data_IF_704568758702
#
_entry.id   IF_704568758702
#
_cell.length_a   1.000
_cell.length_b   1.000
_cell.length_c   1.000
_cell.angle_alpha   90.00
_cell.angle_beta   90.00
_cell.angle_gamma   90.00
#
_symmetry.space_group_name_H-M   'P 1'
#
loop_
_entity.id
_entity.type
_entity.pdbx_description
1 polymer ?
#
# COMPACT_ATOMS: atom_id res chain seq x y z
N UNK A 1 -51.32 -22.67 -57.57
CA UNK A 1 -51.02 -23.66 -57.69
C UNK A 1 -50.76 -24.32 -55.61
N UNK A 2 -51.76 -24.79 -55.53
CA UNK A 2 -52.13 -25.96 -55.02
C UNK A 2 -51.03 -26.78 -54.62
N UNK A 3 -51.02 -27.66 -53.50
CA UNK A 3 -52.05 -28.35 -52.45
C UNK A 3 -51.14 -28.67 -51.00
N UNK A 4 -51.41 -28.49 -49.94
CA UNK A 4 -52.23 -28.31 -49.09
C UNK A 4 -52.22 -29.88 -48.57
N UNK A 5 -52.59 -29.85 -47.12
CA UNK A 5 -53.31 -31.00 -46.33
C UNK A 5 -51.64 -31.99 -45.07
N UNK A 6 -51.79 -31.70 -43.94
CA UNK A 6 -52.89 -31.82 -42.81
C UNK A 6 -53.04 -31.43 -41.36
N UNK A 7 -54.32 -31.15 -40.97
CA UNK A 7 -54.42 -30.17 -40.14
C UNK A 7 -55.30 -31.15 -38.97
N UNK A 8 -55.34 -30.85 -37.85
CA UNK A 8 -56.37 -31.22 -36.78
C UNK A 8 -55.59 -32.23 -35.34
N UNK A 9 -55.70 -32.39 -34.64
CA UNK A 9 -56.59 -30.88 -33.58
C UNK A 9 -56.72 -31.35 -31.94
N UNK A 10 -55.75 -30.08 -31.16
CA UNK A 10 -56.85 -29.99 -30.30
C UNK A 10 -57.34 -30.52 -28.84
N UNK A 11 -56.71 -29.51 -27.98
CA UNK A 11 -57.30 -29.58 -26.40
C UNK A 11 -56.81 -29.03 -25.57
N UNK A 12 -57.44 -28.50 -24.35
CA UNK A 12 -56.94 -27.17 -23.50
C UNK A 12 -56.91 -28.18 -22.22
N UNK A 13 -55.65 -27.71 -21.08
CA UNK A 13 -55.67 -27.64 -19.78
C UNK A 13 -55.41 -28.40 -18.72
N UNK A 14 -54.61 -28.65 -18.39
CA UNK A 14 -54.34 -29.03 -16.85
C UNK A 14 -53.38 -27.98 -15.93
N UNK A 15 -53.68 -28.01 -14.98
CA UNK A 15 -52.63 -26.67 -14.11
C UNK A 15 -51.23 -27.81 -13.61
N UNK A 16 -50.25 -27.27 -13.71
CA UNK A 16 -49.06 -27.63 -13.20
C UNK A 16 -48.65 -26.84 -12.34
N UNK A 17 -48.27 -27.03 -11.06
CA UNK A 17 -47.94 -26.03 -10.06
C UNK A 17 -45.91 -25.59 -10.35
N UNK A 18 -45.74 -24.48 -10.16
CA UNK A 18 -44.54 -23.93 -9.32
C UNK A 18 -43.90 -24.88 -8.71
N UNK A 19 -43.65 -25.92 -8.69
CA UNK A 19 -42.43 -26.78 -7.67
C UNK A 19 -41.20 -25.67 -7.74
N UNK A 20 -40.74 -25.08 -6.97
CA UNK A 20 -39.27 -24.31 -6.74
C UNK A 20 -38.89 -25.74 -6.71
N UNK A 21 -38.12 -26.05 -7.14
CA UNK A 21 -36.69 -27.32 -7.02
C UNK A 21 -35.21 -26.17 -6.87
N UNK A 22 -34.81 -25.40 -5.82
CA UNK A 22 -34.02 -26.53 -5.00
C UNK A 22 -32.81 -26.20 -5.05
N UNK A 23 -31.85 -25.48 -4.34
CA UNK A 23 -30.94 -24.74 -4.35
C UNK A 23 -29.95 -26.26 -3.68
N UNK A 24 -29.22 -26.68 -4.84
CA UNK A 24 -28.05 -27.61 -4.96
C UNK A 24 -26.90 -27.22 -4.81
N UNK A 25 -26.89 -26.50 -3.64
CA UNK A 25 -25.74 -26.39 -2.62
C UNK A 25 -25.09 -27.94 -2.94
N UNK A 26 -24.18 -27.71 -3.47
CA UNK A 26 -22.83 -29.10 -3.27
C UNK A 26 -22.10 -28.74 -1.83
N UNK A 27 -22.55 -29.68 -1.18
CA UNK A 27 -21.88 -29.86 -0.13
C UNK A 27 -20.72 -31.00 -0.11
N UNK A 28 -19.50 -30.53 -1.00
CA UNK A 28 -18.44 -31.32 -0.78
C UNK A 28 -18.15 -32.04 0.64
N UNK A 29 -19.05 -33.35 1.03
CA UNK A 29 -18.16 -33.50 2.67
C UNK A 29 -16.74 -34.25 2.33
N UNK A 30 -16.36 -33.70 3.00
CA UNK A 30 -14.78 -33.25 2.67
C UNK A 30 -14.24 -35.23 3.13
N UNK A 31 -13.81 -35.87 2.55
CA UNK A 31 -12.61 -36.68 2.39
C UNK A 31 -11.81 -36.43 3.50
N UNK A 32 -11.98 -36.32 4.67
CA UNK A 32 -10.71 -36.65 5.97
C UNK A 32 -10.44 -37.67 5.87
N UNK A 33 -9.14 -37.99 5.04
CA UNK A 33 -7.86 -38.98 4.99
C UNK A 33 -7.65 -39.21 6.60
N UNK A 34 -7.54 -40.08 6.91
CA UNK A 34 -7.07 -40.44 8.94
C UNK A 34 -5.63 -40.52 9.03
N UNK A 35 -4.84 -39.77 7.90
CA UNK A 35 -3.92 -39.32 8.14
C UNK A 35 -2.98 -38.08 8.20
N UNK A 36 -3.30 -37.30 9.87
CA UNK A 36 -3.03 -35.74 9.65
C UNK A 36 -1.68 -35.46 9.29
N UNK A 37 -1.31 -35.53 8.15
CA UNK A 37 -0.53 -34.60 7.55
C UNK A 37 -1.12 -33.77 6.70
N UNK A 38 -0.95 -32.48 6.48
CA UNK A 38 -1.29 -31.88 5.37
C UNK A 38 0.16 -32.02 4.23
N UNK A 39 -0.96 -32.36 3.05
CA UNK A 39 -0.18 -33.07 1.58
C UNK A 39 0.84 -31.05 1.14
N UNK A 40 2.00 -31.32 0.44
CA UNK A 40 2.82 -30.30 0.35
C UNK A 40 2.07 -29.57 -0.42
N UNK A 41 2.16 -28.59 -0.23
CA UNK A 41 1.10 -27.33 -1.17
C UNK A 41 1.50 -27.43 -2.38
N UNK A 42 0.61 -27.70 -3.27
CA UNK A 42 0.39 -27.92 -4.93
C UNK A 42 0.03 -26.53 -5.42
N UNK A 43 -0.85 -26.58 -5.04
CA UNK A 43 -2.36 -25.43 -5.47
C UNK A 43 -2.19 -24.02 -4.61
N UNK A 44 -2.59 -22.54 -4.76
CA UNK A 44 -3.16 -21.50 -3.76
C UNK A 44 -3.77 -21.88 -2.68
N UNK A 45 -4.88 -22.89 -3.77
CA UNK A 45 -5.80 -23.67 -2.19
C UNK A 45 -5.63 -24.85 -0.80
N UNK A 46 -4.39 -24.87 -1.32
CA UNK A 46 -3.62 -25.70 -0.65
C UNK A 46 -2.71 -24.63 0.47
N UNK A 47 -1.83 -23.85 0.26
CA UNK A 47 -1.61 -22.71 0.73
C UNK A 47 -2.52 -21.78 1.67
N UNK A 48 -3.92 -21.99 1.11
CA UNK A 48 -4.84 -20.78 1.87
C UNK A 48 -5.74 -21.52 2.38
N UNK A 49 -6.14 -22.71 2.88
CA UNK A 49 -6.76 -23.51 3.30
C UNK A 49 -6.51 -25.28 4.32
N UNK A 50 -5.01 -25.43 3.85
CA UNK A 50 -4.53 -26.45 4.61
C UNK A 50 -3.67 -26.63 5.39
N UNK A 51 -2.66 -25.40 4.78
CA UNK A 51 -0.90 -25.29 5.22
C UNK A 51 -1.25 -24.48 6.48
N UNK A 52 -0.38 -25.37 7.24
CA UNK A 52 0.09 -24.66 8.60
C UNK A 52 1.75 -23.82 8.15
N UNK A 53 1.37 -22.75 8.30
CA UNK A 53 2.03 -21.26 8.02
C UNK A 53 3.56 -21.72 8.28
N UNK A 54 3.61 -21.94 9.57
CA UNK A 54 4.71 -22.10 10.82
C UNK A 54 5.56 -23.27 9.89
N UNK A 55 5.36 -24.45 9.01
CA UNK A 55 6.07 -25.31 8.23
C UNK A 55 6.58 -24.52 7.47
N UNK A 56 6.47 -23.52 7.11
CA UNK A 56 6.88 -22.83 5.89
C UNK A 56 8.05 -21.26 5.97
N UNK A 57 8.07 -21.28 7.20
CA UNK A 57 8.64 -20.09 7.90
C UNK A 57 10.26 -20.58 8.41
N UNK A 58 11.08 -20.71 7.85
CA UNK A 58 12.82 -20.64 7.93
C UNK A 58 13.42 -20.23 8.89
N UNK A 59 12.77 -19.12 9.05
CA UNK A 59 13.72 -17.89 9.94
C UNK A 59 12.65 -16.94 10.64
N UNK A 60 12.49 -16.89 12.06
CA UNK A 60 11.51 -15.95 12.79
C UNK A 60 10.37 -16.90 13.06
N UNK A 61 9.06 -15.79 13.43
CA UNK A 61 7.93 -16.96 13.93
C UNK A 61 6.90 -15.95 13.35
N UNK A 62 6.09 -16.23 13.45
CA UNK A 62 4.65 -16.18 12.59
C UNK A 62 3.87 -15.18 14.44
N UNK A 63 3.24 -14.16 13.67
CA UNK A 63 2.86 -12.96 14.85
C UNK A 63 1.57 -13.44 15.60
N UNK A 64 1.69 -13.34 16.80
CA UNK A 64 0.55 -14.29 17.65
C UNK A 64 -1.12 -13.49 17.49
N UNK A 65 -0.47 -12.39 16.38
CA UNK A 65 -2.04 -11.13 16.39
C UNK A 65 -1.90 -11.02 14.75
N UNK A 66 -3.21 -11.04 14.34
CA UNK A 66 -3.05 -10.04 12.63
C UNK A 66 -2.67 -8.64 13.08
N UNK A 67 -1.67 -8.42 12.06
CA UNK A 67 -1.03 -7.32 12.18
C UNK A 67 -1.93 -6.42 11.11
N UNK A 68 -1.30 -4.73 11.08
CA UNK A 68 -1.98 -4.00 9.98
C UNK A 68 -1.81 -4.39 9.09
N UNK A 69 -0.58 -4.09 8.12
CA UNK A 69 0.86 -4.16 7.26
C UNK A 69 1.52 -5.51 7.30
N UNK A 70 1.61 -6.12 6.42
CA UNK A 70 2.07 -7.53 5.92
C UNK A 70 2.86 -6.83 4.68
N UNK A 71 4.24 -6.69 4.56
CA UNK A 71 5.08 -6.18 3.62
C UNK A 71 5.88 -7.43 2.81
N UNK A 72 5.44 -7.91 1.75
CA UNK A 72 6.11 -8.93 0.91
C UNK A 72 7.32 -8.39 0.27
N UNK A 73 8.58 -8.93 0.26
CA UNK A 73 9.59 -8.75 -0.54
C UNK A 73 10.82 -9.92 -1.27
N UNK A 74 10.53 -10.72 -2.43
CA UNK A 74 10.98 -11.50 -2.82
C UNK A 74 12.57 -10.85 -2.90
N UNK A 75 13.62 -11.89 -2.79
CA UNK A 75 14.87 -11.49 -2.64
C UNK A 75 15.70 -12.86 -3.27
N UNK A 76 16.34 -12.30 -4.09
CA UNK A 76 17.82 -12.58 -5.14
C UNK A 76 19.16 -12.46 -4.86
N UNK A 77 19.71 -12.87 -5.38
CA UNK A 77 21.34 -13.02 -5.02
C UNK A 77 21.46 -12.31 -6.11
N UNK A 78 22.26 -11.68 -6.59
CA UNK A 78 23.16 -10.53 -7.52
C UNK A 78 24.25 -10.98 -7.76
N UNK A 79 25.20 -11.02 -8.68
CA UNK A 79 26.27 -11.45 -8.91
C UNK A 79 27.13 -10.31 -9.08
N UNK A 80 28.35 -10.00 -8.78
CA UNK A 80 28.82 -8.87 -9.00
C UNK A 80 28.54 -7.48 -8.25
N UNK A 81 27.83 -7.37 -7.10
CA UNK A 81 27.50 -6.65 -6.43
C UNK A 81 28.04 -6.72 -4.53
N UNK A 82 29.16 -5.94 -4.54
CA UNK A 82 29.21 -6.19 -3.01
C UNK A 82 28.33 -5.77 -1.80
N UNK A 83 27.17 -5.75 -2.53
CA UNK A 83 26.20 -4.99 -0.79
C UNK A 83 25.23 -5.71 -1.71
N UNK A 84 24.04 -6.37 -0.63
CA UNK A 84 22.88 -6.97 -0.77
C UNK A 84 21.98 -5.35 -0.60
N UNK A 85 21.04 -5.76 -1.71
CA UNK A 85 19.92 -4.97 -1.99
C UNK A 85 19.05 -4.96 -0.53
N UNK A 86 18.81 -6.47 -0.23
CA UNK A 86 17.65 -6.66 0.85
C UNK A 86 18.13 -6.06 1.88
N UNK A 87 19.44 -6.20 2.69
CA UNK A 87 19.64 -5.61 4.01
C UNK A 87 19.87 -3.93 3.90
N UNK A 88 19.88 -3.68 2.98
CA UNK A 88 20.01 -1.99 2.45
C UNK A 88 18.21 -1.57 2.95
N UNK A 89 17.48 -1.96 2.09
CA UNK A 89 16.17 -2.05 2.26
C UNK A 89 15.48 -2.24 3.19
N UNK A 90 15.95 -3.36 4.12
CA UNK A 90 15.26 -3.65 5.46
C UNK A 90 15.69 -2.51 6.28
N UNK A 91 16.99 -1.86 6.18
CA UNK A 91 16.93 -0.66 7.29
C UNK A 91 16.36 0.59 6.64
N UNK A 92 16.27 0.73 5.65
CA UNK A 92 15.32 1.88 4.99
C UNK A 92 13.98 1.48 5.52
N UNK A 93 13.06 0.64 5.60
CA UNK A 93 11.84 -0.32 6.45
C UNK A 93 11.68 0.14 7.76
N UNK A 94 12.95 -0.38 8.65
CA UNK A 94 12.86 -0.27 9.74
C UNK A 94 13.64 0.42 10.53
N UNK A 95 14.47 1.22 10.47
CA UNK A 95 14.69 2.14 10.89
C UNK A 95 14.53 3.43 10.85
N UNK A 96 12.97 3.61 11.29
CA UNK A 96 12.06 4.50 11.16
C UNK A 96 11.62 5.42 12.55
N UNK A 97 11.88 6.48 12.49
CA UNK A 97 11.53 7.60 13.69
C UNK A 97 10.20 6.87 14.66
N UNK A 98 9.30 6.31 13.76
CA UNK A 98 7.69 6.18 14.28
C UNK A 98 7.95 4.58 14.81
N UNK A 99 8.76 4.19 15.62
CA UNK A 99 8.89 3.08 16.53
C UNK A 99 8.04 2.68 16.65
N UNK A 100 6.92 3.14 17.68
CA UNK A 100 6.02 2.98 17.74
C UNK A 100 4.74 1.73 16.52
N UNK A 101 4.96 1.76 15.38
CA UNK A 101 3.98 1.49 14.88
C UNK A 101 4.26 0.58 13.87
N UNK A 102 6.03 0.19 14.53
CA UNK A 102 6.75 -1.62 13.92
C UNK A 102 5.88 -2.51 14.62
N UNK A 103 5.15 -2.32 15.27
CA UNK A 103 4.31 -3.27 16.28
C UNK A 103 3.12 -4.00 15.25
N UNK A 104 2.85 -3.11 14.64
CA UNK A 104 1.20 -3.20 13.55
C UNK A 104 2.08 -4.24 12.11
N UNK A 105 3.32 -4.34 11.39
CA UNK A 105 4.20 -4.48 10.97
C UNK A 105 4.69 -5.83 10.87
N UNK A 106 4.90 -6.68 9.65
CA UNK A 106 5.26 -7.70 9.50
C UNK A 106 6.03 -7.84 8.20
N UNK A 107 7.04 -8.35 7.62
CA UNK A 107 7.84 -8.59 6.75
C UNK A 107 8.15 -9.54 6.39
N UNK A 108 7.46 -10.11 5.17
CA UNK A 108 7.53 -11.79 4.54
C UNK A 108 8.47 -11.85 3.64
N UNK A 109 9.76 -12.52 3.88
CA UNK A 109 10.96 -12.02 2.65
C UNK A 109 10.69 -13.40 1.99
N UNK A 110 10.28 -13.98 1.28
CA UNK A 110 10.99 -14.74 0.36
C UNK A 110 12.24 -14.74 -0.37
N UNK A 111 13.09 -15.97 -0.17
CA UNK A 111 13.90 -16.25 -0.63
C UNK A 111 13.72 -17.05 -1.71
N UNK A 112 13.62 -16.34 -3.00
CA UNK A 112 14.03 -16.79 -4.08
C UNK A 112 14.49 -17.62 -4.95
N UNK A 113 15.87 -17.53 -4.67
CA UNK A 113 16.95 -18.07 -5.23
C UNK A 113 16.67 -20.05 -5.75
N UNK A 114 17.44 -20.16 -6.68
CA UNK A 114 17.22 -21.62 -7.21
C UNK A 114 18.40 -22.27 -6.51
N UNK A 115 19.27 -21.85 -6.01
CA UNK A 115 20.61 -22.05 -5.43
C UNK A 115 20.15 -22.56 -3.58
N UNK A 116 20.17 -23.44 -3.10
CA UNK A 116 20.09 -23.56 -1.61
C UNK A 116 21.01 -22.88 -0.62
N UNK A 117 22.31 -22.68 -1.38
CA UNK A 117 23.14 -22.19 -0.79
C UNK A 117 22.96 -20.79 -0.79
N UNK A 118 22.63 -20.06 -1.64
CA UNK A 118 22.47 -18.90 -1.47
C UNK A 118 21.05 -18.16 -0.82
N UNK A 119 20.01 -19.05 -0.74
CA UNK A 119 19.05 -19.26 0.17
C UNK A 119 19.43 -19.24 1.62
N UNK A 120 20.25 -20.42 2.14
CA UNK A 120 20.87 -20.49 3.20
C UNK A 120 21.85 -19.24 3.34
N UNK A 121 22.36 -18.66 2.66
CA UNK A 121 23.05 -17.22 2.91
C UNK A 121 22.23 -16.20 3.60
N UNK A 122 21.31 -15.93 2.45
CA UNK A 122 20.00 -15.20 3.37
C UNK A 122 19.62 -14.85 4.68
N UNK A 123 18.94 -16.28 4.94
CA UNK A 123 18.50 -17.05 5.98
C UNK A 123 19.66 -16.16 7.41
N UNK A 124 21.11 -16.59 7.13
CA UNK A 124 21.93 -16.45 8.14
C UNK A 124 21.94 -14.96 8.04
N UNK A 125 22.03 -14.22 7.01
CA UNK A 125 22.56 -12.51 7.30
C UNK A 125 21.27 -11.70 8.10
N UNK A 126 19.61 -12.91 7.62
CA UNK A 126 18.54 -12.35 8.30
C UNK A 126 18.43 -12.58 9.53
N UNK A 127 18.87 -13.87 10.38
CA UNK A 127 18.75 -14.29 11.60
C UNK A 127 19.86 -13.38 12.25
N UNK A 128 21.34 -13.02 11.82
CA UNK A 128 22.21 -12.24 12.24
C UNK A 128 22.19 -11.06 12.48
N UNK A 129 21.84 -10.11 11.48
CA UNK A 129 21.97 -8.78 11.33
C UNK A 129 20.29 -8.05 11.69
N UNK A 130 19.36 -8.76 11.83
CA UNK A 130 17.86 -8.27 12.29
C UNK A 130 17.42 -9.03 13.05
N UNK A 131 18.17 -10.15 13.94
CA UNK A 131 18.00 -10.55 15.44
C UNK A 131 16.88 -10.14 16.10
N UNK A 132 17.09 -8.82 16.25
CA UNK A 132 15.94 -8.45 16.92
C UNK A 132 14.47 -7.60 16.44
N UNK A 133 14.38 -7.77 14.78
CA UNK A 133 13.08 -7.87 13.82
C UNK A 133 12.66 -9.27 14.27
N UNK A 134 13.27 -10.31 13.69
CA UNK A 134 13.25 -11.42 14.04
C UNK A 134 12.42 -11.92 15.35
N UNK A 135 13.57 -11.95 16.51
CA UNK A 135 12.88 -11.92 17.49
C UNK A 135 11.66 -11.51 18.16
N UNK A 136 11.14 -10.48 17.88
CA UNK A 136 9.93 -9.42 17.88
C UNK A 136 8.52 -10.25 16.42
N UNK A 137 8.88 -11.21 15.77
CA UNK A 137 8.02 -11.61 14.63
C UNK A 137 7.29 -10.64 14.29
N UNK A 138 8.73 -9.58 13.39
CA UNK A 138 8.34 -8.69 12.58
C UNK A 138 9.20 -8.69 11.14
N UNK A 139 10.33 -9.51 11.16
CA UNK A 139 10.41 -10.36 9.56
C UNK A 139 10.08 -11.62 10.01
N UNK A 140 9.98 -12.67 8.82
CA UNK A 140 9.65 -14.03 8.80
C UNK A 140 10.01 -14.08 7.01
N UNK A 141 10.98 -15.20 7.05
CA UNK A 141 11.43 -15.80 6.05
C UNK A 141 11.03 -16.82 5.37
N UNK A 142 10.75 -16.91 4.34
CA UNK A 142 9.44 -18.17 3.63
C UNK A 142 10.71 -19.01 2.72
N UNK A 143 10.25 -20.02 2.18
CA UNK A 143 10.61 -20.52 0.79
C UNK A 143 9.37 -20.87 0.08
N UNK A 144 9.76 -21.22 -1.23
CA UNK A 144 8.60 -22.23 -2.27
C UNK A 144 8.70 -23.20 -2.41
N UNK A 145 8.04 -24.15 -1.42
CA UNK A 145 8.17 -25.38 -1.59
C UNK A 145 8.30 -25.98 -2.99
N UNK A 146 8.72 -27.05 -3.56
CA UNK A 146 9.41 -27.45 -5.19
C UNK A 146 8.00 -27.87 -5.75
N UNK A 147 7.28 -28.67 -5.22
CA UNK A 147 6.29 -28.86 -5.55
C UNK A 147 5.13 -28.06 -5.20
N UNK A 148 5.08 -26.37 -5.40
CA UNK A 148 4.53 -25.27 -5.63
C UNK A 148 4.37 -25.16 -7.16
N UNK A 149 6.02 -25.35 -7.54
CA UNK A 149 6.05 -24.60 -8.91
C UNK A 149 5.74 -25.78 -9.93
N UNK A 150 4.67 -24.92 -10.70
CA UNK A 150 4.53 -26.05 -12.00
C UNK A 150 5.62 -26.09 -13.17
N UNK A 151 5.68 -26.67 -14.27
CA UNK A 151 6.23 -26.89 -14.94
C UNK A 151 7.01 -25.47 -15.61
N UNK A 152 7.99 -25.21 -15.57
CA UNK A 152 8.44 -23.86 -16.37
C UNK A 152 9.44 -23.83 -17.22
N UNK A 153 8.63 -23.59 -18.91
CA UNK A 153 8.87 -24.25 -19.49
C UNK A 153 8.93 -23.11 -20.88
N UNK A 154 9.38 -22.82 -21.86
CA UNK A 154 9.49 -22.18 -23.16
C UNK A 154 8.57 -22.41 -24.15
N UNK A 155 7.18 -21.82 -24.08
CA UNK A 155 6.05 -21.51 -25.29
C UNK A 155 6.29 -21.04 -26.18
N UNK A 156 6.46 -21.26 -27.49
CA UNK A 156 7.21 -21.68 -28.47
C UNK A 156 6.48 -20.06 -29.10
N UNK A 157 5.32 -19.51 -28.74
CA UNK A 157 4.79 -18.20 -29.65
C UNK A 157 5.17 -16.62 -28.47
N UNK A 158 5.72 -16.95 -27.52
CA UNK A 158 5.21 -15.78 -26.46
C UNK A 158 6.76 -14.47 -26.76
N UNK A 159 6.28 -13.26 -27.45
CA UNK A 159 6.89 -12.28 -27.15
C UNK A 159 8.48 -11.90 -27.49
N UNK A 160 8.70 -12.42 -28.50
CA UNK A 160 10.22 -12.48 -29.01
C UNK A 160 11.29 -12.78 -27.69
N UNK A 161 11.28 -13.42 -26.79
CA UNK A 161 11.84 -13.38 -25.86
C UNK A 161 13.04 -14.77 -25.59
N UNK A 162 14.02 -14.37 -25.45
CA UNK A 162 15.26 -15.65 -24.74
C UNK A 162 14.01 -16.26 -23.45
N UNK A 163 14.37 -17.75 -24.19
CA UNK A 163 13.77 -18.80 -22.63
C UNK A 163 14.57 -18.81 -21.30
N UNK A 164 15.85 -17.95 -21.10
CA UNK A 164 15.64 -17.57 -19.81
C UNK A 164 14.93 -16.30 -19.11
N UNK A 165 14.39 -15.15 -20.10
CA UNK A 165 13.33 -14.45 -20.01
C UNK A 165 12.03 -14.76 -19.53
N UNK A 166 11.91 -15.66 -20.07
CA UNK A 166 10.89 -16.64 -20.25
C UNK A 166 10.09 -17.30 -19.24
N UNK A 167 11.35 -17.81 -18.18
CA UNK A 167 11.25 -18.85 -17.29
C UNK A 167 11.67 -17.53 -16.07
N UNK A 168 11.98 -16.76 -16.36
CA UNK A 168 12.46 -15.94 -15.26
C UNK A 168 10.80 -15.12 -15.18
N UNK A 169 10.04 -14.62 -15.72
CA UNK A 169 9.15 -14.17 -15.94
C UNK A 169 8.15 -14.86 -14.60
N UNK A 170 7.60 -16.07 -15.73
CA UNK A 170 7.16 -16.98 -15.05
C UNK A 170 7.24 -17.97 -14.06
N UNK A 171 8.45 -17.72 -13.40
CA UNK A 171 8.77 -18.13 -12.15
C UNK A 171 8.54 -16.52 -10.84
N UNK A 172 8.73 -15.70 -11.50
CA UNK A 172 8.26 -14.44 -10.67
C UNK A 172 6.65 -14.40 -10.50
N UNK A 173 5.80 -14.56 -11.17
CA UNK A 173 4.46 -14.71 -11.10
C UNK A 173 4.36 -15.87 -10.24
N UNK A 174 4.93 -16.87 -9.94
CA UNK A 174 4.72 -17.89 -8.84
C UNK A 174 5.03 -18.00 -7.83
N UNK A 175 6.20 -17.11 -7.50
CA UNK A 175 7.04 -16.76 -6.42
C UNK A 175 6.03 -15.47 -5.95
N UNK A 176 5.59 -14.47 -6.56
CA UNK A 176 4.51 -13.12 -5.72
C UNK A 176 3.13 -14.22 -5.71
N UNK A 177 2.05 -15.15 -6.19
CA UNK A 177 1.33 -15.69 -5.93
C UNK A 177 1.48 -16.50 -4.44
N UNK A 178 2.82 -17.39 -4.01
CA UNK A 178 2.68 -17.99 -3.11
C UNK A 178 3.39 -16.82 -1.70
N UNK A 179 3.76 -15.87 -2.11
CA UNK A 179 4.35 -14.92 -1.01
C UNK A 179 2.96 -14.04 -0.66
N UNK A 180 2.19 -13.74 -1.48
CA UNK A 180 0.76 -13.49 -1.69
C UNK A 180 -0.22 -14.14 -0.76
N UNK A 181 -0.22 -15.71 -1.28
CA UNK A 181 -0.90 -16.72 -0.44
C UNK A 181 -0.78 -16.59 1.08
N UNK A 182 0.65 -17.17 1.15
CA UNK A 182 1.23 -17.08 2.75
C UNK A 182 0.82 -15.82 3.45
N UNK A 183 0.90 -14.57 3.14
CA UNK A 183 0.96 -13.35 3.66
C UNK A 183 -0.70 -12.94 4.21
N UNK A 184 -1.98 -13.71 3.19
CA UNK A 184 -3.07 -13.29 3.52
C UNK A 184 -3.77 -13.06 4.69
N UNK A 185 -3.17 -13.72 5.44
CA UNK A 185 -3.66 -14.13 6.71
C UNK A 185 -2.97 -13.43 8.14
N UNK A 186 -1.83 -12.99 7.64
CA UNK A 186 -0.84 -12.41 8.41
C UNK A 186 -1.26 -10.72 9.02
N UNK A 187 -1.72 -9.93 8.06
CA UNK A 187 -2.22 -8.72 7.97
C UNK A 187 -3.70 -8.23 7.49
N UNK A 188 -4.14 -6.82 7.73
CA UNK A 188 -5.13 -6.37 7.08
C UNK A 188 -4.65 -5.98 5.56
N UNK A 189 -3.73 -5.39 5.28
CA UNK A 189 -3.35 -4.71 4.55
C UNK A 189 -2.13 -5.26 3.93
N UNK A 190 -1.92 -5.93 2.73
CA UNK A 190 -0.64 -6.43 2.29
C UNK A 190 0.15 -5.41 0.58
N UNK A 191 1.62 -5.08 1.28
CA UNK A 191 2.39 -4.26 0.32
C UNK A 191 3.19 -5.20 -0.14
N UNK A 192 3.40 -5.29 -1.64
CA UNK A 192 4.15 -5.61 -2.45
C UNK A 192 5.23 -4.96 -2.63
N UNK A 193 6.62 -5.10 -2.90
CA UNK A 193 7.72 -4.16 -2.92
C UNK A 193 8.82 -5.17 -3.04
N UNK A 194 10.33 -5.02 -3.77
CA UNK A 194 11.31 -5.83 -3.90
C UNK A 194 12.49 -5.88 -3.51
N UNK A 195 13.07 -6.26 -3.42
CA UNK A 195 14.80 -6.36 -2.54
C UNK A 195 15.48 -5.26 -2.57
N UNK A 196 14.84 -4.06 -3.56
CA UNK A 196 16.02 -2.80 -4.05
C UNK A 196 15.67 -2.20 -4.09
N UNK A 197 14.40 -1.50 -2.46
CA UNK A 197 13.94 -0.37 -2.77
C UNK A 197 14.34 0.17 -1.56
N UNK A 198 14.43 1.74 -1.34
CA UNK A 198 14.42 2.64 -0.85
C UNK A 198 13.06 3.28 -0.13
N UNK A 199 12.44 4.01 1.13
CA UNK A 199 11.34 3.84 1.58
C UNK A 199 11.65 5.47 2.00
N UNK A 200 10.77 6.89 1.89
CA UNK A 200 11.11 8.02 2.37
C UNK A 200 11.08 7.67 3.79
N UNK A 201 11.83 8.54 4.90
CA UNK A 201 11.34 9.19 5.69
C UNK A 201 10.06 9.17 6.50
N UNK A 202 9.79 8.44 7.51
CA UNK A 202 8.03 8.32 7.98
C UNK A 202 6.97 7.72 6.93
N UNK A 203 7.18 6.73 6.27
CA UNK A 203 7.02 6.40 5.24
C UNK A 203 5.45 5.84 6.01
N UNK A 204 5.34 5.16 7.17
CA UNK A 204 4.42 4.58 7.99
C UNK A 204 3.22 5.45 8.04
N UNK A 205 3.19 6.52 8.97
CA UNK A 205 2.56 7.29 9.05
C UNK A 205 1.16 8.09 7.99
N UNK A 206 2.12 8.13 6.66
CA UNK A 206 1.96 8.35 5.36
C UNK A 206 0.94 7.31 4.49
N UNK A 207 1.60 5.93 4.99
CA UNK A 207 1.05 4.57 4.14
C UNK A 207 -0.39 4.53 4.74
N UNK A 208 -0.41 4.40 5.90
CA UNK A 208 -1.28 3.73 7.15
C UNK A 208 -2.44 5.35 6.71
N UNK A 209 -2.20 6.51 6.71
CA UNK A 209 -3.35 7.51 6.53
C UNK A 209 -3.93 7.11 4.96
N UNK A 210 -3.42 7.10 3.84
CA UNK A 210 -3.60 6.64 2.38
C UNK A 210 -4.40 5.59 2.55
N UNK A 211 -3.92 4.41 2.81
CA UNK A 211 -4.80 3.25 3.03
C UNK A 211 -6.53 3.46 3.86
N UNK A 212 -6.30 4.29 5.22
CA UNK A 212 -7.56 4.58 5.84
C UNK A 212 -8.47 5.39 5.09
N UNK A 213 -7.56 6.40 4.14
CA UNK A 213 -8.44 7.30 3.35
C UNK A 213 -9.60 6.19 2.16
N UNK A 214 -9.22 5.57 1.83
CA UNK A 214 -9.52 5.04 0.43
C UNK A 214 -9.67 3.37 0.93
N UNK A 215 -10.24 3.30 1.46
CA UNK A 215 -10.87 1.39 1.93
C UNK A 215 -11.50 0.58 0.80
N UNK A 216 -12.09 1.02 -0.02
CA UNK A 216 -12.81 0.72 -0.57
C UNK A 216 -11.49 0.44 -2.61
N UNK A 217 -10.72 0.86 -2.34
CA UNK A 217 -9.80 0.81 -3.43
C UNK A 217 -9.32 -0.71 -3.83
N UNK A 218 -9.42 -0.99 -5.29
CA UNK A 218 -8.90 -2.59 -5.43
C UNK A 218 -7.40 -2.49 -5.41
N UNK A 219 -6.37 -1.39 -5.58
CA UNK A 219 -5.21 -1.18 -5.33
C UNK A 219 -4.49 0.20 -4.68
N UNK A 220 -3.87 0.21 -3.87
CA UNK A 220 -3.07 1.49 -3.20
C UNK A 220 -2.00 1.38 -3.92
N UNK A 221 -1.28 2.60 -4.96
CA UNK A 221 -0.33 2.40 -5.62
C UNK A 221 0.80 3.71 -4.65
N UNK A 222 1.98 2.92 -4.59
CA UNK A 222 2.95 3.98 -3.26
C UNK A 222 4.21 4.57 -4.32
N UNK A 223 4.21 3.96 -5.46
CA UNK A 223 5.48 4.00 -6.56
C UNK A 223 5.06 3.38 -8.00
N UNK A 224 5.25 4.59 -8.81
CA UNK A 224 5.14 4.31 -10.46
C UNK A 224 6.13 2.69 -10.93
N UNK A 225 6.82 2.40 -10.53
CA UNK A 225 8.03 1.80 -11.08
C UNK A 225 7.53 0.59 -10.94
N UNK A 226 6.92 -0.36 -11.95
CA UNK A 226 6.23 -1.86 -11.68
C UNK A 226 5.81 -2.28 -11.25
N UNK A 227 5.94 -3.09 -10.16
CA UNK A 227 4.94 -4.07 -9.08
C UNK A 227 5.72 -3.52 -7.84
N UNK A 228 6.17 -2.57 -7.96
CA UNK A 228 6.63 -1.78 -6.54
C UNK A 228 5.89 -0.84 -5.75
N UNK A 229 5.40 -0.66 -4.63
CA UNK A 229 4.86 -0.24 -4.16
C UNK A 229 3.12 -0.67 -3.83
N UNK A 230 3.02 -1.27 -4.34
CA UNK A 230 1.49 -1.97 -4.91
C UNK A 230 0.79 -2.22 -3.56
N UNK A 231 -0.34 -1.57 -2.92
CA UNK A 231 -0.57 -2.58 -1.92
C UNK A 231 -2.38 -3.05 -2.42
N UNK A 232 -2.77 -3.83 -1.38
CA UNK A 232 -4.29 -4.59 -1.30
C UNK A 232 -4.73 -4.66 -0.12
N UNK A 233 -5.66 -4.77 -0.33
CA UNK A 233 -6.66 -5.51 0.81
C UNK A 233 -6.09 -7.20 0.76
N UNK A 234 -6.08 -7.37 2.45
CA UNK A 234 -5.39 -9.27 2.55
C UNK A 234 -6.74 -9.84 2.18
N UNK A 235 -7.82 -9.48 1.99
CA UNK A 235 -8.69 -10.24 1.67
C UNK A 235 -9.07 -10.13 -0.06
N UNK A 236 -8.39 -9.85 -1.01
CA UNK A 236 -8.31 -9.98 -2.36
C UNK A 236 -6.94 -10.93 -2.75
N UNK A 237 -6.05 -10.89 -1.76
CA UNK A 237 -4.49 -11.25 -2.07
C UNK A 237 -5.23 -13.19 -2.20
N UNK A 238 -6.17 -13.98 -1.70
CA UNK A 238 -6.48 -15.33 -2.33
C UNK A 238 -6.76 -15.03 -4.00
N UNK A 239 -7.45 -14.01 -4.81
CA UNK A 239 -7.79 -14.08 -5.59
C UNK A 239 -6.71 -13.36 -6.78
N UNK A 240 -5.66 -12.81 -6.19
CA UNK A 240 -4.96 -12.42 -6.85
C UNK A 240 -3.47 -13.24 -7.45
N UNK A 241 -3.24 -14.25 -6.70
CA UNK A 241 -2.42 -14.82 -6.31
C UNK A 241 -3.11 -16.29 -6.76
N UNK A 242 -4.01 -16.73 -6.45
CA UNK A 242 -4.90 -17.61 -7.57
C UNK A 242 -4.47 -17.21 -9.55
N UNK A 243 -4.93 -16.14 -9.45
CA UNK A 243 -4.55 -15.34 -10.90
C UNK A 243 -2.96 -15.41 -11.50
N UNK A 244 -2.24 -15.12 -10.69
CA UNK A 244 -1.02 -15.23 -10.65
C UNK A 244 -0.39 -16.66 -10.93
N UNK A 245 -0.73 -17.53 -10.01
CA UNK A 245 -0.67 -18.98 -10.33
C UNK A 245 -0.88 -19.85 -11.57
N UNK A 246 -2.62 -19.41 -11.68
CA UNK A 246 -2.69 -20.41 -13.01
C UNK A 246 -2.09 -19.69 -14.31
N UNK A 247 -2.21 -18.76 -14.68
CA UNK A 247 -1.73 -17.54 -15.86
C UNK A 247 -0.22 -17.62 -16.16
N UNK A 248 0.54 -17.88 -15.14
CA UNK A 248 1.80 -17.73 -14.84
C UNK A 248 2.72 -17.75 -16.08
N UNK A 249 2.20 -18.79 -16.97
CA UNK A 249 2.58 -19.36 -18.13
C UNK A 249 2.46 -18.03 -19.42
N UNK A 250 1.23 -17.85 -19.47
CA UNK A 250 0.69 -16.48 -20.39
C UNK A 250 0.67 -15.73 -20.33
N UNK A 251 1.24 -14.69 -19.05
CA UNK A 251 1.49 -13.23 -19.17
C UNK A 251 2.51 -12.70 -17.90
N UNK A 252 3.09 -11.64 -18.49
CA UNK A 252 3.96 -11.56 -16.84
C UNK A 252 2.83 -10.93 -15.71
N UNK A 253 3.56 -10.80 -14.98
CA UNK A 253 3.03 -10.21 -13.44
C UNK A 253 2.54 -9.23 -13.38
N UNK A 254 3.05 -7.90 -14.21
CA UNK A 254 1.91 -6.71 -14.54
C UNK A 254 0.90 -6.45 -15.37
N UNK A 255 0.82 -7.44 -16.60
CA UNK A 255 -0.05 -7.52 -17.09
C UNK A 255 -1.42 -8.05 -16.35
N UNK A 256 -1.43 -9.50 -15.67
CA UNK A 256 -1.86 -10.08 -14.84
C UNK A 256 -2.33 -9.22 -13.89
N UNK A 257 -1.76 -8.16 -13.22
CA UNK A 257 -2.38 -7.22 -12.29
C UNK A 257 -3.16 -6.58 -12.90
N UNK A 258 -3.34 -6.14 -14.15
CA UNK A 258 -4.06 -4.85 -14.57
C UNK A 258 -5.29 -5.41 -15.13
N UNK A 259 -4.84 -7.15 -15.24
CA UNK A 259 -6.21 -7.91 -15.89
C UNK A 259 -7.33 -7.99 -14.57
N UNK A 260 -6.60 -8.33 -13.80
CA UNK A 260 -7.34 -8.30 -12.69
C UNK A 260 -8.18 -7.04 -11.96
N UNK A 261 -7.35 -6.15 -11.61
CA UNK A 261 -7.87 -4.47 -12.12
C UNK A 261 -9.06 -4.45 -12.93
N UNK A 262 -8.90 -4.52 -14.09
CA UNK A 262 -10.25 -4.71 -14.61
C UNK A 262 -10.94 -5.39 -14.93
N UNK A 263 -10.79 -6.86 -14.30
CA UNK A 263 -12.12 -7.58 -13.99
C UNK A 263 -12.90 -7.17 -12.74
N UNK A 264 -12.47 -6.67 -11.52
CA UNK A 264 -13.13 -6.23 -10.06
C UNK A 264 -14.47 -5.28 -10.43
N UNK A 265 -14.06 -4.38 -11.47
CA UNK A 265 -15.04 -3.24 -11.93
C UNK A 265 -15.66 -2.71 -10.91
N UNK A 266 -14.63 -2.12 -9.66
CA UNK A 266 -15.08 -1.27 -8.54
C UNK A 266 -15.35 0.06 -9.29
N UNK A 267 -15.96 1.38 -8.42
CA UNK A 267 -15.88 2.47 -8.91
C UNK A 267 -14.28 2.42 -7.74
N UNK A 268 -13.27 3.37 -8.35
CA UNK A 268 -12.21 3.93 -7.60
C UNK A 268 -11.38 3.00 -7.47
N UNK A 269 -10.87 1.77 -8.73
CA UNK A 269 -10.06 0.60 -8.70
C UNK A 269 -8.64 0.86 -8.02
N UNK A 270 -8.16 2.16 -8.53
CA UNK A 270 -6.73 2.22 -8.12
C UNK A 270 -6.36 3.36 -7.69
N UNK A 271 -5.89 3.61 -6.11
CA UNK A 271 -5.38 5.09 -6.10
C UNK A 271 -4.18 5.33 -6.18
N UNK A 272 -3.41 6.54 -6.46
CA UNK A 272 -2.29 6.57 -6.17
C UNK A 272 -1.36 7.59 -5.52
N UNK A 273 -0.65 7.46 -4.28
CA UNK A 273 -0.45 8.45 -3.56
C UNK A 273 0.81 9.83 -4.42
N UNK A 274 0.63 10.32 -3.94
CA UNK A 274 1.53 11.43 -4.51
C UNK A 274 2.16 12.56 -3.23
N UNK A 275 3.60 12.77 -3.68
CA UNK A 275 4.08 11.84 -3.89
C UNK A 275 4.46 10.33 -3.66
N UNK A 276 5.26 9.53 -4.17
CA UNK A 276 5.66 8.38 -4.08
C UNK A 276 6.33 8.15 -2.55
N UNK A 277 6.54 6.75 -2.23
CA UNK A 277 6.94 6.55 -0.51
C UNK A 277 8.21 5.83 -1.10
N UNK A 278 8.13 4.84 -2.20
CA UNK A 278 9.04 3.95 -2.47
C UNK A 278 10.11 4.21 -3.73
N UNK A 279 11.54 4.24 -3.81
CA UNK A 279 12.16 4.71 -4.77
C UNK A 279 13.04 3.12 -4.85
N UNK A 280 12.97 2.33 -6.17
CA UNK A 280 13.67 1.62 -6.95
C UNK A 280 14.96 1.95 -6.71
N UNK A 281 16.48 1.29 -6.05
CA UNK A 281 17.39 1.83 -6.17
C UNK A 281 18.55 0.80 -6.89
N UNK A 282 18.09 -0.13 -7.17
CA UNK A 282 18.60 -1.25 -7.58
C UNK A 282 19.28 -1.12 -8.87
N UNK A 283 20.47 -1.28 -9.29
CA UNK A 283 21.24 -0.89 -10.61
C UNK A 283 21.37 -1.75 -11.48
N UNK A 284 21.48 -3.44 -10.79
CA UNK A 284 21.36 -4.56 -11.35
C UNK A 284 20.34 -5.13 -11.63
N UNK A 285 19.57 -5.94 -12.33
CA UNK A 285 18.10 -6.78 -12.20
C UNK A 285 18.77 -8.14 -11.73
N UNK A 286 17.33 -8.49 -11.22
CA UNK A 286 17.50 -9.91 -10.97
C UNK A 286 17.63 -10.55 -12.46
N UNK A 287 16.80 -10.33 -13.53
CA UNK A 287 17.32 -10.65 -14.85
C UNK A 287 18.76 -10.73 -15.19
N UNK A 288 19.30 -11.56 -15.42
CA UNK A 288 21.03 -11.23 -15.85
C UNK A 288 21.42 -10.66 -16.90
N UNK A 289 22.20 -9.36 -16.38
CA UNK A 289 22.40 -8.77 -17.93
C UNK A 289 22.11 -7.46 -17.72
N UNK A 290 20.61 -7.06 -17.32
CA UNK A 290 19.75 -6.38 -17.23
C UNK A 290 19.93 -5.02 -15.94
N UNK A 291 20.41 -3.69 -16.76
CA UNK A 291 21.13 -2.71 -16.22
C UNK A 291 19.78 -2.02 -15.81
N UNK A 292 19.38 -1.52 -14.51
CA UNK A 292 18.32 -0.86 -13.81
C UNK A 292 18.20 0.42 -13.63
N UNK A 293 17.89 1.89 -13.81
CA UNK A 293 18.01 2.92 -13.72
C UNK A 293 17.02 4.07 -14.00
N UNK A 294 15.95 3.42 -13.98
CA UNK A 294 14.28 3.81 -13.32
C UNK A 294 14.25 4.62 -11.90
N UNK A 295 14.28 5.86 -12.40
CA UNK A 295 13.91 6.60 -10.82
C UNK A 295 12.67 6.83 -10.84
N UNK A 296 11.61 7.38 -9.81
CA UNK A 296 11.07 7.92 -9.29
C UNK A 296 9.92 9.21 -9.99
N UNK A 297 9.54 9.42 -11.06
CA UNK A 297 9.08 10.67 -10.83
C UNK A 297 8.50 11.68 -9.26
N UNK A 298 8.95 12.67 -9.13
CA UNK A 298 8.02 13.65 -7.79
C UNK A 298 8.44 12.35 -6.68
N UNK A 299 10.07 11.83 -6.29
CA UNK A 299 10.10 11.06 -5.43
C UNK A 299 10.87 12.18 -4.53
N UNK A 300 10.85 12.63 -3.02
CA UNK A 300 11.58 13.80 -2.45
C UNK A 300 11.80 14.72 -3.39
N UNK A 301 11.04 15.62 -3.84
CA UNK A 301 11.62 16.38 -4.64
C UNK A 301 11.33 17.45 -3.40
N UNK A 302 12.36 18.64 -3.44
CA UNK A 302 12.91 19.88 -2.13
C UNK A 302 10.96 20.56 -1.68
N UNK A 303 10.38 21.01 -2.86
CA UNK A 303 9.23 21.48 -2.47
C UNK A 303 8.16 20.25 -1.71
N UNK A 304 8.37 19.01 -1.58
CA UNK A 304 7.74 17.64 -1.22
C UNK A 304 8.14 17.93 0.38
N UNK A 305 8.85 18.20 0.64
CA UNK A 305 10.17 17.79 2.35
C UNK A 305 9.58 18.86 3.04
N UNK A 306 9.19 18.90 4.44
CA UNK A 306 9.12 19.38 5.40
C UNK A 306 9.77 19.76 5.99
N UNK A 307 10.55 21.37 6.46
CA UNK A 307 11.57 21.79 6.65
C UNK A 307 11.74 21.93 8.03
N UNK A 308 10.18 22.30 8.66
CA UNK A 308 10.44 22.57 9.88
C UNK A 308 10.43 21.82 10.79
N UNK A 309 10.84 22.01 12.14
CA UNK A 309 10.43 21.16 13.65
C UNK A 309 9.34 21.04 13.98
N UNK A 310 8.83 19.91 14.22
CA UNK A 310 7.45 20.25 14.82
C UNK A 310 6.59 19.10 15.84
N UNK A 311 6.35 18.68 16.67
CA UNK A 311 5.51 17.39 17.74
C UNK A 311 4.92 17.03 16.74
N UNK A 312 3.74 18.08 16.25
CA UNK A 312 2.17 17.40 15.46
C UNK A 312 1.85 16.20 16.05
N UNK A 313 1.33 16.81 17.43
CA UNK A 313 0.27 15.94 18.09
C UNK A 313 -0.38 15.01 17.52
N UNK A 314 -1.16 13.73 17.90
CA UNK A 314 -2.30 13.14 17.17
C UNK A 314 -3.54 14.03 16.81
N UNK A 315 -3.62 13.89 15.80
CA UNK A 315 -5.02 15.02 14.89
C UNK A 315 -5.82 14.05 13.80
N UNK A 316 -7.11 14.43 13.84
CA UNK A 316 -7.95 14.50 12.78
C UNK A 316 -7.63 15.47 12.03
N UNK A 317 -7.35 15.57 10.55
CA UNK A 317 -7.17 16.61 9.85
C UNK A 317 -7.92 16.40 8.67
N UNK A 318 -8.82 17.00 8.55
CA UNK A 318 -9.98 17.43 7.60
C UNK A 318 -10.15 18.38 7.13
N UNK A 319 -11.08 18.77 5.90
CA UNK A 319 -11.01 20.34 5.24
C UNK A 319 -12.35 19.98 4.23
N UNK A 320 -12.62 21.87 4.14
CA UNK A 320 -14.27 21.95 3.65
C UNK A 320 -13.72 22.01 1.64
N UNK A 321 -12.39 22.13 1.36
CA UNK A 321 -11.72 22.58 0.22
C UNK A 321 -11.94 21.05 -0.28
N UNK A 322 -12.21 20.96 -1.78
CA UNK A 322 -12.12 19.91 -2.67
C UNK A 322 -10.85 19.42 -2.82
N UNK A 323 -10.48 18.21 -2.61
CA UNK A 323 -8.87 17.56 -2.37
C UNK A 323 -9.00 17.55 -4.03
N UNK A 324 -7.55 17.87 -4.31
CA UNK A 324 -6.95 17.32 -5.69
C UNK A 324 -5.46 16.61 -5.54
N UNK A 325 -5.35 15.80 -7.04
CA UNK A 325 -4.30 14.72 -6.88
C UNK A 325 -3.96 13.55 -6.30
N UNK A 326 -5.35 13.25 -5.57
CA UNK A 326 -5.55 12.24 -4.18
C UNK A 326 -4.65 12.47 -3.18
N UNK A 327 -4.20 13.87 -2.99
CA UNK A 327 -3.79 14.35 -1.57
C UNK A 327 -4.51 14.60 -0.75
N UNK A 328 -4.32 14.40 0.36
CA UNK A 328 -5.08 14.08 1.93
C UNK A 328 -5.29 15.79 2.66
N UNK A 329 -5.35 16.02 3.15
CA UNK A 329 -5.55 16.85 4.11
C UNK A 329 -4.34 16.61 4.96
N UNK A 330 -4.53 15.61 5.75
CA UNK A 330 -3.62 15.72 6.84
C UNK A 330 -1.86 14.83 5.95
N UNK A 331 -2.27 14.86 5.11
CA UNK A 331 -0.57 15.02 4.33
C UNK A 331 0.21 16.69 4.58
N UNK A 332 -0.55 17.60 4.72
CA UNK A 332 -0.11 18.61 5.57
C UNK A 332 0.57 18.61 6.51
N UNK A 333 0.04 17.99 7.45
CA UNK A 333 0.31 17.85 8.96
C UNK A 333 1.65 16.43 9.08
N UNK A 334 1.54 15.48 8.07
CA UNK A 334 2.59 14.28 8.83
C UNK A 334 4.21 14.86 8.74
N UNK A 335 4.81 14.40 8.93
CA UNK A 335 6.12 14.42 8.33
C UNK A 335 6.42 13.62 7.57
N UNK A 336 5.94 13.26 6.61
CA UNK A 336 6.45 12.34 5.71
C UNK A 336 6.33 13.45 4.19
N UNK A 337 6.81 13.28 3.08
CA UNK A 337 6.86 14.15 1.78
C UNK A 337 5.57 14.39 1.35
N UNK A 338 5.03 15.68 1.08
CA UNK A 338 4.03 16.19 0.48
C UNK A 338 3.43 17.23 0.75
N UNK A 339 1.90 17.32 0.46
CA UNK A 339 1.05 18.31 1.11
C UNK A 339 -0.40 18.25 0.50
N UNK A 340 -1.05 19.08 1.22
CA UNK A 340 -2.45 18.76 0.58
C UNK A 340 -2.75 20.15 -0.61
N UNK A 341 -3.14 19.39 -1.64
CA UNK A 341 -3.75 20.49 -2.89
C UNK A 341 -5.28 19.97 -2.98
N UNK A 342 -5.77 21.75 -2.67
CA UNK A 342 -6.75 21.73 -2.72
C UNK A 342 -7.41 22.66 -3.95
N UNK A 343 -8.65 22.01 -4.94
CA UNK A 343 -9.42 23.20 -5.95
C UNK A 343 -10.66 24.06 -5.40
N UNK A 344 -10.75 24.70 -6.48
CA UNK A 344 -11.95 25.79 -6.16
C UNK A 344 -12.00 25.92 -4.81
N UNK A 345 -11.07 26.65 -4.56
CA UNK A 345 -11.10 27.30 -2.51
C UNK A 345 -12.16 28.03 -2.93
N UNK A 346 -12.80 28.10 -1.55
CA UNK A 346 -13.96 29.49 -1.88
C UNK A 346 -13.40 30.34 -0.53
N UNK A 347 -13.47 31.53 -0.40
CA UNK A 347 -14.17 32.31 0.58
C UNK A 347 -14.71 31.58 1.73
N UNK A 348 -13.71 31.27 2.80
CA UNK A 348 -14.85 30.44 4.05
C UNK A 348 -14.15 29.10 3.90
N UNK A 349 -13.37 28.56 3.18
CA UNK A 349 -13.21 27.52 3.09
C UNK A 349 -12.19 27.06 4.38
N UNK A 350 -12.04 25.93 4.67
CA UNK A 350 -11.07 25.79 6.15
C UNK A 350 -10.49 24.35 5.90
N UNK A 351 -9.02 24.13 6.24
CA UNK A 351 -8.69 22.91 6.77
C UNK A 351 -8.44 22.79 8.39
N UNK A 352 -9.00 22.14 8.98
CA UNK A 352 -9.53 21.92 10.17
C UNK A 352 -8.50 20.81 10.82
N UNK A 353 -7.56 20.99 11.67
CA UNK A 353 -6.99 20.25 13.05
C UNK A 353 -7.48 19.65 14.46
N UNK A 354 -7.87 18.29 13.95
CA UNK A 354 -8.74 18.81 15.55
C UNK A 354 -7.98 17.68 16.67
N UNK A 355 -7.31 18.14 17.70
CA UNK A 355 -6.21 17.61 18.61
C UNK A 355 -7.20 16.36 19.12
N UNK A 356 -6.66 14.91 18.95
CA UNK A 356 -7.90 13.93 19.99
C UNK A 356 -7.23 14.16 21.12
N UNK A 357 -6.24 14.94 21.63
CA UNK A 357 -6.40 15.51 23.19
C UNK A 357 -6.17 16.88 23.29
N UNK A 358 -6.28 17.66 23.72
CA UNK A 358 -5.80 19.13 23.92
C UNK A 358 -4.79 19.08 24.43
N UNK A 359 -4.10 20.01 23.45
CA UNK A 359 -2.58 20.14 23.30
C UNK A 359 -2.22 21.63 24.25
N UNK A 360 -1.40 21.74 24.47
CA UNK A 360 -0.09 22.98 25.56
C UNK A 360 0.88 23.29 24.31
N UNK A 361 0.09 23.99 23.16
CA UNK A 361 0.16 24.63 21.70
C UNK A 361 1.38 26.13 22.43
N UNK A 362 2.72 26.07 21.87
CA UNK A 362 3.54 26.98 22.28
C UNK A 362 3.79 27.83 20.70
N UNK A 363 3.59 27.38 19.65
CA UNK A 363 3.63 27.98 18.14
C UNK A 363 3.02 27.03 17.48
N UNK A 364 2.75 27.60 15.65
CA UNK A 364 2.38 26.78 14.87
C UNK A 364 3.25 28.42 13.90
N UNK A 365 3.37 27.06 13.02
CA UNK A 365 4.05 27.49 11.61
C UNK A 365 2.71 26.51 10.45
N UNK A 366 2.57 27.33 9.09
CA UNK A 366 1.76 27.18 8.29
C UNK A 366 2.53 27.73 6.72
N UNK A 367 3.01 26.93 6.13
CA UNK A 367 3.36 27.06 4.44
C UNK A 367 2.34 26.53 3.38
N UNK A 368 2.49 27.44 2.39
CA UNK A 368 1.70 27.36 1.30
C UNK A 368 2.39 27.48 0.23
N UNK A 369 1.92 27.02 -0.90
CA UNK A 369 2.59 27.05 -2.10
C UNK A 369 4.27 26.60 -2.51
N UNK A 370 4.07 26.78 -3.98
CA UNK A 370 5.43 25.85 -4.41
C UNK A 370 6.65 26.80 -4.69
N UNK A 371 7.86 26.60 -4.77
CA UNK A 371 8.75 27.84 -5.69
C UNK A 371 8.53 27.43 -6.94
N UNK A 372 8.10 26.04 -7.56
CA UNK A 372 7.34 26.02 -8.91
C UNK A 372 6.69 26.69 -10.04
N UNK A 373 5.85 26.80 -9.28
CA UNK A 373 4.29 27.61 -9.98
C UNK A 373 4.59 28.99 -9.63
N UNK A 374 5.55 30.17 -9.43
CA UNK A 374 5.99 31.25 -8.90
C UNK A 374 4.85 31.93 -7.97
N UNK A 375 4.37 31.02 -6.72
CA UNK A 375 3.51 31.07 -5.56
C UNK A 375 2.22 31.36 -6.26
N UNK A 376 1.92 30.98 -7.60
CA UNK A 376 0.17 31.04 -7.92
C UNK A 376 -0.56 30.08 -7.24
N UNK A 377 0.20 29.40 -6.78
CA UNK A 377 -0.43 27.99 -5.50
C UNK A 377 -0.78 28.19 -4.03
N UNK A 378 -0.25 29.39 -3.42
CA UNK A 378 -0.14 29.88 -2.06
C UNK A 378 -1.64 30.26 -1.65
N UNK A 379 -2.22 30.15 -0.78
CA UNK A 379 -3.15 30.61 -0.46
C UNK A 379 -2.79 32.04 -0.13
N UNK A 380 -3.55 33.05 -0.62
CA UNK A 380 -3.51 34.39 -1.26
C UNK A 380 -4.06 35.41 -0.22
N UNK A 381 -5.56 35.30 0.61
CA UNK A 381 -5.37 35.51 1.58
C UNK A 381 -5.98 34.63 2.52
N UNK A 382 -5.51 34.42 4.02
CA UNK A 382 -6.44 33.13 4.89
C UNK A 382 -6.37 34.07 6.38
N UNK A 383 -6.53 33.08 7.28
CA UNK A 383 -6.18 33.53 8.72
C UNK A 383 -5.95 32.19 8.94
N UNK A 384 -5.21 32.11 10.51
CA UNK A 384 -4.35 31.17 11.15
C UNK A 384 -5.92 31.45 12.24
N UNK A 385 -6.20 30.30 13.17
CA UNK A 385 -7.25 30.33 13.76
C UNK A 385 -7.19 29.06 14.96
N UNK A 386 -7.34 29.30 15.84
CA UNK A 386 -7.02 28.41 17.33
C UNK A 386 -8.54 27.89 17.67
N UNK A 387 -9.12 27.38 18.10
CA UNK A 387 -9.93 27.01 19.48
C UNK A 387 -9.49 26.93 20.68
N UNK A 388 -9.66 27.43 21.95
CA UNK A 388 -9.27 26.64 23.05
C UNK A 388 -9.82 26.11 24.00
N UNK A 389 -9.72 24.76 24.94
CA UNK A 389 -10.16 23.48 25.42
C UNK A 389 -11.40 24.17 26.37
N UNK A 390 -12.96 24.42 25.71
CA UNK A 390 -13.61 24.95 26.54
C UNK A 390 -14.35 26.55 25.98
N UNK A 391 -13.38 26.61 24.73
CA UNK A 391 -14.45 27.47 24.15
C UNK A 391 -15.18 27.28 22.68
N UNK A 392 -16.45 27.89 22.63
CA UNK A 392 -17.44 28.03 21.71
C UNK A 392 -16.88 28.91 20.38
N UNK A 393 -15.86 29.17 20.29
CA UNK A 393 -15.38 30.66 19.40
C UNK A 393 -14.06 30.46 19.38
N UNK A 394 -13.81 30.48 18.00
CA UNK A 394 -12.59 30.18 17.55
C UNK A 394 -11.76 31.87 17.89
N UNK A 395 -10.13 31.93 17.79
CA UNK A 395 -9.47 33.41 18.15
C UNK A 395 -8.57 33.06 17.04
N UNK A 396 -8.30 34.81 16.09
CA UNK A 396 -7.51 34.65 15.39
C UNK A 396 -6.47 34.78 15.93
N UNK A 397 -5.04 33.91 15.11
CA UNK A 397 -3.75 34.22 15.69
C UNK A 397 -2.65 34.88 14.43
N UNK A 398 -3.12 34.85 13.58
CA UNK A 398 -2.27 35.65 12.54
C UNK A 398 -2.85 35.32 11.16
N UNK A 399 -2.32 36.82 9.91
CA UNK A 399 -3.01 36.34 8.96
C UNK A 399 -1.74 35.89 7.91
N UNK A 400 -2.25 35.46 7.38
CA UNK A 400 -0.84 34.67 6.07
C UNK A 400 -0.31 36.00 5.53
N UNK A 401 1.07 35.73 5.03
CA UNK A 401 1.42 36.67 4.19
C UNK A 401 2.19 36.08 3.06
N UNK A 402 2.50 35.95 2.48
CA UNK A 402 3.26 35.47 1.37
C UNK A 402 3.39 34.08 1.22
N UNK A 403 1.82 33.40 1.53
CA UNK A 403 1.93 32.03 2.17
C UNK A 403 2.26 31.46 3.07
N UNK A 404 2.46 32.69 3.90
CA UNK A 404 3.41 31.63 5.10
C UNK A 404 2.07 32.57 6.69
N UNK A 405 1.93 31.87 7.61
CA UNK A 405 1.11 32.43 8.47
C UNK A 405 1.85 31.55 9.93
N UNK A 406 2.03 32.25 10.84
CA UNK A 406 3.30 31.95 12.03
C UNK A 406 2.75 32.79 13.39
N UNK A 407 2.29 32.02 14.41
CA UNK A 407 1.84 32.64 15.85
C UNK A 407 3.21 31.86 17.11
N UNK A 408 2.99 32.54 17.95
CA UNK A 408 3.17 32.27 19.00
C UNK A 408 1.74 32.17 20.33
N UNK A 409 1.48 31.31 20.36
CA UNK A 409 0.05 30.85 21.24
C UNK A 409 0.39 31.09 23.15
N UNK A 410 0.12 32.49 22.80
CA UNK A 410 0.72 33.08 24.39
C UNK A 410 -0.93 32.81 24.96
N UNK A 411 -0.91 31.69 25.07
CA UNK A 411 -2.65 31.46 26.39
C UNK A 411 -2.43 30.24 27.16
N UNK A 412 -2.74 30.12 28.60
CA UNK A 412 -2.83 29.02 29.63
C UNK A 412 -3.69 27.96 28.96
N UNK A 413 -4.55 27.95 28.56
CA UNK A 413 -5.69 27.11 28.11
C UNK A 413 -4.93 26.14 26.70
N UNK A 414 -5.26 24.96 26.93
CA UNK A 414 -5.02 23.66 25.90
C UNK A 414 -5.48 24.57 24.46
N UNK A 415 -4.75 24.00 23.73
CA UNK A 415 -5.91 24.22 22.10
C UNK A 415 -6.32 22.76 22.08
N UNK A 416 -7.52 22.99 21.48
CA UNK A 416 -8.71 21.47 21.35
C UNK A 416 -8.41 21.63 19.51
N UNK A 417 -8.80 22.97 18.86
CA UNK A 417 -8.47 22.71 17.70
C UNK A 417 -7.30 23.64 16.83
N UNK A 418 -7.10 23.79 15.60
CA UNK A 418 -6.34 24.61 14.92
C UNK A 418 -7.22 24.92 13.34
N UNK A 419 -7.57 25.77 12.96
CA UNK A 419 -8.16 26.12 11.52
C UNK A 419 -7.38 26.96 10.76
N UNK A 420 -6.90 26.58 9.78
CA UNK A 420 -6.61 27.22 8.49
C UNK A 420 -7.81 27.64 7.56
N UNK A 421 -8.24 29.11 7.53
CA UNK A 421 -9.35 29.56 6.86
C UNK A 421 -9.10 30.41 5.67
N UNK A 422 -9.33 30.01 4.43
CA UNK A 422 -9.21 31.05 3.30
C UNK A 422 -9.95 32.40 3.35
N UNK A 423 -9.68 33.37 3.09
CA UNK A 423 -10.00 34.41 2.57
C UNK A 423 -10.23 35.34 1.45
N UNK A 424 -9.88 34.35 0.55
CA UNK A 424 -10.32 34.11 -1.24
C UNK A 424 -10.69 33.58 -1.32
N UNK A 425 -11.34 33.76 -2.93
CA UNK A 425 -11.61 33.12 -4.16
C UNK A 425 -10.25 32.53 -5.11
N UNK A 426 -10.40 31.05 -5.00
CA UNK A 426 -9.13 31.07 -5.91
C UNK A 426 -9.68 30.11 -7.40
N UNK A 427 -8.99 30.34 -8.42
CA UNK A 427 -9.31 29.71 -9.31
C UNK A 427 -8.34 28.37 -10.10
N UNK A 428 -7.28 28.90 -9.29
CA UNK A 428 -5.83 28.19 -9.33
C UNK A 428 -6.09 26.78 -8.28
N UNK A 429 -5.71 25.20 -8.63
CA UNK A 429 -5.22 25.42 -7.19
C UNK A 429 -4.28 26.01 -5.98
N UNK A 430 -4.53 25.60 -5.01
CA UNK A 430 -4.09 25.59 -2.98
C UNK A 430 -3.92 24.57 -2.93
N UNK A 431 -1.99 24.76 -2.55
CA UNK A 431 -1.01 23.84 -2.04
C UNK A 431 -0.89 24.23 -0.15
N UNK A 432 -1.47 23.64 0.49
CA UNK A 432 -1.24 23.89 1.95
C UNK A 432 -0.09 22.80 2.14
N UNK A 433 1.88 23.15 2.33
CA UNK A 433 2.47 22.49 2.07
C UNK A 433 3.06 22.14 3.39
N UNK A 434 2.97 22.75 4.40
CA UNK A 434 3.70 22.05 5.84
C UNK A 434 2.95 22.88 6.49
N UNK A 435 2.23 22.52 8.00
CA UNK A 435 1.91 22.61 9.17
C UNK A 435 2.91 21.97 10.35
N UNK A 436 3.09 22.90 10.85
CA UNK A 436 3.95 22.73 11.96
C UNK A 436 3.37 23.03 13.53
N UNK A 437 3.65 22.07 14.20
CA UNK A 437 2.47 22.32 15.64
C UNK A 437 4.21 22.29 16.56
N UNK A 438 4.27 22.92 17.51
CA UNK A 438 5.41 22.99 18.60
C UNK A 438 4.13 22.81 19.69
N UNK A 439 4.62 21.68 20.60
CA UNK A 439 4.29 22.00 21.99
C UNK A 439 4.85 21.76 23.38
N UNK A 440 4.16 22.25 24.52
CA UNK A 440 4.99 21.84 25.84
C UNK A 440 5.53 20.38 26.11
N UNK A 441 6.61 19.93 26.15
CA UNK A 441 7.26 18.28 26.11
C UNK A 441 5.97 18.31 27.82
N UNK A 442 5.08 17.07 27.59
CA UNK A 442 4.46 16.77 28.96
C UNK A 442 5.43 16.24 29.82
#
# INVERSE_FOLDING_TARGET
MMRGSGRRVGALLALGAIVVVGCSVLLWTGLTSEDGACPRPTSVQDVLRCMDLSDHVTVGSLPSSKRKLAIGIPSVWRSGIKKRYITDTLHSLLDVPERHLLKDIVVVILAADRDPLLREKLKLTIATEFSHHVHASRIIVIEVPDAYYPQLYHKRNDYEDSQARTIWRQKQCVDYSFLMAFSARLASTYLQLEDDVSATRHYLPALNAFVDAFPQAVMLEFSTLGFIGKAFPSADLPALAHLFHTFYADAPVDLLLQYYIAIQNRKNDVRQRQPPLFQHVGTRSSLSGKRQTAVEPNYELEYDLKRWRADNPPAEVTSSMTPAFSSLPIDAYLRAPGGFWAAAVQDGDDLTIAFTRPARVIHIRVRTGTKEHNSADRLQAGELHVLFEGSTRSTILAAFDKGIAEAAVSHKRRVSQVKIISRAIHTTWVMIQEIAVLVHSS
#
